data_IF_796955444538
#
_entry.id   IF_796955444538
#
_cell.length_a   1.000
_cell.length_b   1.000
_cell.length_c   1.000
_cell.angle_alpha   90.00
_cell.angle_beta   90.00
_cell.angle_gamma   90.00
#
_symmetry.space_group_name_H-M   'P 1'
#
loop_
_entity.id
_entity.type
_entity.pdbx_description
1 polymer ?
#
# COMPACT_ATOMS: atom_id res chain seq x y z
N UNK A 1 -31.45 -34.73 34.65
CA UNK A 1 -32.31 -33.29 34.41
C UNK A 1 -32.37 -32.69 35.67
N UNK A 2 -31.61 -33.04 36.51
CA UNK A 2 -30.72 -32.59 37.77
C UNK A 2 -29.75 -31.27 37.86
N UNK A 3 -28.94 -31.88 37.57
CA UNK A 3 -27.26 -31.19 37.29
C UNK A 3 -27.55 -30.13 36.40
N UNK A 4 -28.35 -29.91 35.82
CA UNK A 4 -28.84 -28.68 34.85
C UNK A 4 -28.49 -27.05 35.71
N UNK A 5 -29.45 -27.52 36.68
CA UNK A 5 -30.00 -26.36 37.44
C UNK A 5 -28.84 -25.73 38.50
N UNK A 6 -27.64 -26.55 38.90
CA UNK A 6 -26.36 -26.74 39.71
C UNK A 6 -25.47 -25.79 38.82
N UNK A 7 -25.26 -26.05 38.10
CA UNK A 7 -24.17 -25.49 36.91
C UNK A 7 -24.23 -23.91 36.32
N UNK A 8 -25.46 -23.75 36.45
CA UNK A 8 -26.28 -22.43 35.50
C UNK A 8 -25.32 -21.54 36.49
N UNK A 9 -26.20 -21.22 37.82
CA UNK A 9 -25.51 -20.15 38.68
C UNK A 9 -24.33 -20.05 38.90
N UNK A 10 -23.08 -21.03 38.49
CA UNK A 10 -22.23 -20.59 38.85
C UNK A 10 -21.36 -20.23 37.52
N UNK A 11 -21.88 -20.45 36.63
CA UNK A 11 -21.17 -19.73 34.97
C UNK A 11 -22.09 -18.28 35.09
N UNK A 12 -22.90 -18.09 35.19
CA UNK A 12 -23.71 -16.43 35.60
C UNK A 12 -22.84 -16.12 37.00
N UNK A 13 -22.48 -16.11 37.50
CA UNK A 13 -21.67 -15.56 38.57
C UNK A 13 -19.75 -15.16 38.33
N UNK A 14 -19.62 -16.25 37.45
CA UNK A 14 -18.40 -15.54 36.97
C UNK A 14 -18.26 -14.93 35.87
N UNK A 15 -19.77 -14.89 34.90
CA UNK A 15 -19.57 -13.56 34.17
C UNK A 15 -19.74 -12.01 34.83
N UNK A 16 -20.54 -12.06 36.19
CA UNK A 16 -20.69 -11.26 36.55
C UNK A 16 -19.51 -10.75 37.48
N UNK A 17 -18.95 -11.63 37.95
CA UNK A 17 -17.70 -10.83 39.08
C UNK A 17 -16.89 -10.25 37.58
N UNK A 18 -16.75 -11.01 36.47
CA UNK A 18 -15.70 -10.17 35.47
C UNK A 18 -16.37 -9.06 34.79
N UNK A 19 -17.65 -8.88 35.02
CA UNK A 19 -17.94 -7.69 34.55
C UNK A 19 -17.94 -6.51 36.18
N UNK A 20 -17.75 -6.76 37.33
CA UNK A 20 -18.10 -6.38 38.15
C UNK A 20 -16.34 -5.76 38.63
N UNK A 21 -15.38 -6.65 37.96
CA UNK A 21 -13.57 -6.51 38.48
C UNK A 21 -13.23 -5.90 37.39
N UNK A 22 -14.28 -5.70 35.90
CA UNK A 22 -13.73 -4.97 35.07
C UNK A 22 -12.74 -5.72 34.38
N UNK A 23 -12.78 -7.32 34.38
CA UNK A 23 -11.47 -7.99 33.62
C UNK A 23 -11.79 -8.42 32.26
N UNK A 24 -13.49 -7.88 32.15
CA UNK A 24 -13.86 -8.21 30.39
C UNK A 24 -12.95 -7.80 29.64
N UNK A 25 -12.12 -8.20 28.79
CA UNK A 25 -11.23 -7.93 27.74
C UNK A 25 -12.46 -8.24 26.51
N UNK A 26 -12.73 -6.78 26.07
CA UNK A 26 -13.64 -6.80 24.32
C UNK A 26 -12.19 -7.04 23.66
N UNK A 27 -12.20 -7.70 22.24
CA UNK A 27 -11.01 -7.84 21.55
C UNK A 27 -11.94 -7.08 20.41
N UNK A 28 -11.89 -5.59 20.23
CA UNK A 28 -12.61 -4.69 19.44
C UNK A 28 -11.78 -5.55 18.05
N UNK A 29 -12.46 -6.37 17.04
CA UNK A 29 -11.89 -6.39 15.85
C UNK A 29 -12.04 -5.25 15.15
N UNK A 30 -11.08 -4.15 14.83
CA UNK A 30 -12.35 -3.24 13.96
C UNK A 30 -11.67 -3.05 12.30
N UNK A 31 -12.39 -3.80 11.68
CA UNK A 31 -12.86 -4.21 10.71
C UNK A 31 -12.61 -3.25 9.23
N UNK A 32 -13.21 -2.05 9.76
CA UNK A 32 -12.78 -0.92 9.18
C UNK A 32 -11.17 -0.63 9.20
N UNK A 33 -10.12 -0.83 9.83
CA UNK A 33 -9.00 -0.31 9.39
C UNK A 33 -8.22 -0.42 8.57
N UNK A 34 -8.28 -2.35 8.43
CA UNK A 34 -7.64 -2.83 7.50
C UNK A 34 -7.80 -2.59 5.97
N UNK A 35 -8.99 -2.55 5.67
CA UNK A 35 -9.30 -1.84 4.29
C UNK A 35 -8.88 -0.59 3.83
N UNK A 36 -8.93 0.30 4.80
CA UNK A 36 -8.13 1.78 5.00
C UNK A 36 -6.85 1.47 4.84
N UNK A 37 -6.25 0.33 5.68
CA UNK A 37 -4.31 0.55 5.56
C UNK A 37 -4.25 0.22 3.83
N UNK A 38 -4.72 -0.74 3.74
CA UNK A 38 -4.47 -1.37 2.29
C UNK A 38 -4.82 -0.35 1.56
N UNK A 39 -5.44 0.32 0.92
CA UNK A 39 -5.82 1.88 0.17
C UNK A 39 -4.66 2.60 0.07
N UNK A 40 -4.67 2.68 1.12
CA UNK A 40 -3.24 3.96 1.78
C UNK A 40 -1.97 3.49 1.33
N UNK A 41 -1.78 2.23 1.50
CA UNK A 41 -0.68 1.26 0.75
C UNK A 41 -0.44 1.49 -0.94
N UNK A 42 -1.80 1.03 -1.03
CA UNK A 42 -1.74 1.31 -2.61
C UNK A 42 -1.64 2.31 -3.46
N UNK A 43 -1.91 3.39 -2.86
CA UNK A 43 -1.66 5.00 -2.91
C UNK A 43 -0.61 5.38 -2.77
N UNK A 44 0.46 5.21 -1.41
CA UNK A 44 1.75 5.65 -1.48
C UNK A 44 2.58 4.60 -2.23
N UNK A 45 2.29 3.65 -2.55
CA UNK A 45 3.12 2.84 -3.72
C UNK A 45 2.99 3.59 -5.12
N UNK A 46 1.72 3.65 -5.47
CA UNK A 46 1.67 4.54 -6.64
C UNK A 46 2.27 6.41 -6.63
N UNK A 47 1.74 6.78 -5.80
CA UNK A 47 2.63 8.49 -5.25
C UNK A 47 4.47 8.19 -5.30
N UNK A 48 4.76 6.63 -4.66
CA UNK A 48 6.53 6.91 -5.10
C UNK A 48 6.73 6.51 -6.17
N UNK A 49 6.11 5.68 -7.17
CA UNK A 49 6.23 5.31 -8.92
C UNK A 49 6.11 6.97 -9.19
N UNK A 50 5.41 6.98 -8.79
CA UNK A 50 5.22 8.31 -10.00
C UNK A 50 6.21 9.51 -9.88
N UNK A 51 7.02 9.80 -8.68
CA UNK A 51 8.05 10.49 -7.92
C UNK A 51 9.18 10.22 -8.74
N UNK A 52 9.63 8.65 -9.04
CA UNK A 52 10.85 8.11 -9.36
C UNK A 52 10.23 8.16 -10.88
N UNK A 53 9.31 8.13 -11.23
CA UNK A 53 9.23 8.70 -12.92
C UNK A 53 9.26 9.41 -13.14
N UNK A 54 8.78 10.83 -12.48
CA UNK A 54 9.25 11.89 -12.44
C UNK A 54 10.38 12.72 -12.80
N UNK A 55 11.13 11.94 -12.04
CA UNK A 55 12.24 12.52 -11.64
C UNK A 55 13.77 11.68 -12.43
N UNK A 56 12.96 10.44 -12.85
CA UNK A 56 14.20 9.83 -14.34
C UNK A 56 13.31 10.81 -15.68
N UNK A 57 12.27 11.13 -16.10
CA UNK A 57 12.13 11.93 -17.23
C UNK A 57 13.35 12.91 -17.10
N UNK A 58 12.68 13.65 -16.20
CA UNK A 58 13.61 15.17 -15.58
C UNK A 58 14.76 15.02 -16.09
N UNK A 59 15.51 14.28 -15.13
CA UNK A 59 17.40 14.23 -15.12
C UNK A 59 17.65 13.77 -16.71
N UNK A 60 16.52 12.72 -17.05
CA UNK A 60 17.10 12.30 -18.68
C UNK A 60 16.86 13.28 -19.51
N UNK A 61 16.17 13.84 -19.42
CA UNK A 61 15.73 15.10 -20.14
C UNK A 61 16.73 16.37 -20.05
N UNK A 62 17.37 16.58 -18.51
CA UNK A 62 18.80 17.19 -18.59
C UNK A 62 20.03 16.48 -19.31
N UNK A 63 20.09 15.73 -19.08
CA UNK A 63 21.02 15.09 -19.62
C UNK A 63 21.09 14.86 -21.13
N UNK A 64 20.38 14.80 -22.19
CA UNK A 64 20.19 15.27 -23.18
C UNK A 64 20.34 16.33 -23.59
N UNK A 65 19.86 17.56 -22.57
CA UNK A 65 20.41 18.90 -23.22
C UNK A 65 22.03 19.60 -22.91
N UNK A 66 22.50 18.42 -21.86
CA UNK A 66 23.78 18.87 -21.74
C UNK A 66 24.64 18.57 -22.65
N UNK A 67 23.73 17.68 -23.83
CA UNK A 67 25.42 16.97 -24.46
C UNK A 67 26.57 16.52 -24.25
N UNK A 68 26.42 15.63 -23.28
CA UNK A 68 27.40 14.60 -22.73
C UNK A 68 27.57 13.42 -23.48
N UNK A 69 28.84 13.70 -24.15
CA UNK A 69 29.39 12.24 -24.67
C UNK A 69 29.66 11.36 -24.12
N UNK A 70 28.83 9.53 -24.50
CA UNK A 70 28.89 9.20 -26.27
C UNK A 70 27.44 10.09 -26.09
N UNK A 71 27.44 10.47 -27.54
CA UNK A 71 26.27 11.05 -28.71
C UNK A 71 25.98 10.34 -29.83
N UNK A 72 24.76 9.88 -30.31
CA UNK A 72 25.05 9.29 -31.30
C UNK A 72 23.54 10.36 -31.76
N UNK A 73 23.93 10.66 -33.19
CA UNK A 73 23.40 11.77 -34.07
C UNK A 73 22.89 13.36 -33.27
N UNK A 74 24.28 13.60 -32.32
CA UNK A 74 23.64 15.04 -31.90
C UNK A 74 23.00 14.52 -30.48
N UNK A 75 22.38 13.16 -29.86
CA UNK A 75 21.44 13.13 -28.59
C UNK A 75 22.49 11.97 -28.09
N UNK A 76 22.73 12.80 -26.56
CA UNK A 76 23.41 12.23 -25.45
C UNK A 76 22.71 10.35 -25.64
N UNK A 77 23.39 9.56 -25.76
CA UNK A 77 22.98 7.81 -25.40
C UNK A 77 22.02 7.46 -23.99
N UNK A 78 23.18 8.03 -22.90
CA UNK A 78 22.19 7.87 -21.98
C UNK A 78 21.36 8.50 -21.74
N UNK A 79 21.28 9.73 -22.37
CA UNK A 79 19.77 10.58 -21.83
C UNK A 79 18.60 9.51 -22.85
N UNK A 80 18.72 8.95 -23.87
CA UNK A 80 17.96 8.18 -24.82
C UNK A 80 17.34 7.19 -23.86
N UNK A 81 18.79 6.40 -23.10
CA UNK A 81 18.40 4.66 -22.65
C UNK A 81 17.43 5.66 -21.53
N UNK A 82 17.64 6.15 -20.51
CA UNK A 82 17.16 6.83 -19.21
C UNK A 82 15.29 7.46 -20.00
N UNK A 83 15.39 8.07 -21.02
CA UNK A 83 13.88 8.25 -21.29
C UNK A 83 13.11 6.99 -21.60
N UNK A 84 14.02 5.69 -22.54
CA UNK A 84 13.53 4.92 -22.80
C UNK A 84 12.89 3.88 -21.45
N UNK A 85 13.77 3.96 -20.98
CA UNK A 85 13.04 3.27 -19.54
C UNK A 85 12.46 3.74 -18.84
N UNK A 86 12.51 5.30 -18.89
CA UNK A 86 11.28 5.61 -18.06
C UNK A 86 9.61 5.48 -18.63
N UNK A 87 9.68 5.49 -19.93
CA UNK A 87 8.58 5.29 -21.03
C UNK A 87 7.56 3.75 -20.61
N UNK A 88 8.57 2.80 -20.49
CA UNK A 88 8.64 1.43 -20.20
C UNK A 88 8.12 1.68 -18.24
N UNK A 89 8.83 2.23 -17.52
CA UNK A 89 8.53 1.93 -16.29
C UNK A 89 7.05 2.92 -16.33
N UNK A 90 6.88 3.53 -17.09
CA UNK A 90 5.62 4.50 -17.10
C UNK A 90 4.36 4.10 -17.42
N UNK A 91 4.25 3.22 -19.03
CA UNK A 91 3.35 2.42 -19.12
C UNK A 91 3.36 1.10 -18.46
N UNK A 92 4.31 0.81 -17.91
CA UNK A 92 3.85 -0.75 -16.48
C UNK A 92 3.21 -0.08 -15.13
N UNK A 93 3.33 1.35 -15.00
CA UNK A 93 2.73 1.77 -14.15
C UNK A 93 1.35 1.91 -14.53
N UNK A 94 1.29 2.67 -15.65
CA UNK A 94 -0.41 2.88 -16.38
C UNK A 94 -1.35 1.03 -16.14
N UNK A 95 -0.97 0.43 -16.64
CA UNK A 95 -1.15 -0.58 -16.70
C UNK A 95 -1.49 -1.86 -15.42
N UNK A 96 -0.48 -1.53 -14.29
CA UNK A 96 -1.11 -1.33 -13.09
C UNK A 96 -2.11 -0.93 -12.16
N UNK A 97 -1.99 0.52 -12.50
CA UNK A 97 -3.15 1.35 -12.76
C UNK A 97 -4.54 0.55 -13.03
N UNK A 98 -4.50 0.74 -13.87
CA UNK A 98 -6.10 0.29 -14.96
C UNK A 98 -6.37 -0.92 -14.06
N UNK A 99 -5.46 -2.02 -14.12
CA UNK A 99 -5.54 -3.83 -13.82
C UNK A 99 -5.72 -3.99 -12.28
N UNK A 100 -5.56 -2.62 -11.49
CA UNK A 100 -5.82 -2.83 -10.00
C UNK A 100 -7.41 -1.96 -9.60
N UNK A 101 -7.80 -0.84 -10.98
CA UNK A 101 -9.24 -0.22 -10.58
C UNK A 101 -10.36 -0.82 -10.79
N UNK A 102 -10.38 -2.19 -10.69
CA UNK A 102 -11.35 -3.06 -11.24
C UNK A 102 -11.30 -4.11 -9.52
N UNK A 103 -11.93 -3.55 -8.58
CA UNK A 103 -12.04 -4.17 -7.57
C UNK A 103 -12.85 -3.07 -6.62
#
# INVERSE_FOLDING_TARGET
MIQLTKELPFEIREIIEKVKNGTIKIDIEHKGLNPMLRTHEQISNRITFAIVLASMIVGSSLIVLSKIPPMWNDIPVIGLVGFLAAGILGFWLLISILRHGKM
#
